data_IF_955317016021
#
_entry.id   IF_955317016021
#
_cell.length_a   1.000
_cell.length_b   1.000
_cell.length_c   1.000
_cell.angle_alpha   90.00
_cell.angle_beta   90.00
_cell.angle_gamma   90.00
#
_symmetry.space_group_name_H-M   'P 1'
#
loop_
_entity.id
_entity.type
_entity.pdbx_description
1 polymer ?
#
# COMPACT_ATOMS: atom_id res chain seq x y z
N UNK A 1 10.20 -19.82 -13.13
CA UNK A 1 10.38 -18.36 -13.51
C UNK A 1 8.90 -18.20 -13.41
N UNK A 2 8.69 -16.90 -12.27
CA UNK A 2 7.28 -16.26 -12.53
C UNK A 2 6.76 -15.29 -13.25
N UNK A 3 5.77 -15.85 -14.10
CA UNK A 3 5.06 -14.79 -14.73
C UNK A 3 4.57 -13.34 -14.44
N UNK A 4 4.64 -12.83 -15.51
CA UNK A 4 4.70 -11.33 -15.16
C UNK A 4 2.87 -11.27 -14.51
N UNK A 5 2.58 -10.19 -13.22
CA UNK A 5 1.54 -9.85 -13.76
C UNK A 5 0.66 -9.71 -15.08
N UNK A 6 -0.93 -9.64 -14.65
CA UNK A 6 -1.52 -9.48 -16.03
C UNK A 6 -1.54 -7.66 -16.77
N UNK A 7 -1.36 -6.96 -15.58
CA UNK A 7 -1.57 -5.78 -15.71
C UNK A 7 0.19 -5.19 -16.20
N UNK A 8 0.88 -6.26 -16.72
CA UNK A 8 2.15 -5.15 -15.85
C UNK A 8 2.65 -6.19 -17.69
N UNK A 9 3.65 -5.02 -18.08
CA UNK A 9 3.86 -5.90 -19.05
C UNK A 9 5.51 -6.35 -19.18
N UNK A 10 6.16 -6.93 -20.15
CA UNK A 10 7.39 -7.89 -19.70
C UNK A 10 9.07 -7.10 -19.44
N UNK A 11 8.75 -6.14 -20.07
CA UNK A 11 10.08 -5.24 -19.96
C UNK A 11 9.91 -4.81 -18.74
N UNK A 12 9.21 -4.12 -18.17
CA UNK A 12 8.46 -3.38 -17.19
C UNK A 12 8.62 -4.68 -16.09
N UNK A 13 8.09 -5.30 -16.04
CA UNK A 13 8.22 -6.78 -14.83
C UNK A 13 10.08 -7.21 -15.07
N UNK A 14 10.64 -7.47 -16.24
CA UNK A 14 12.04 -7.87 -16.02
C UNK A 14 13.14 -6.54 -15.11
N UNK A 15 12.69 -5.42 -15.69
CA UNK A 15 13.36 -4.20 -14.95
C UNK A 15 12.92 -4.17 -13.59
N UNK A 16 11.62 -4.63 -12.63
CA UNK A 16 11.36 -4.61 -11.42
C UNK A 16 12.33 -5.86 -11.29
N UNK A 17 12.49 -7.27 -11.52
CA UNK A 17 13.24 -8.27 -11.07
C UNK A 17 14.60 -7.79 -10.95
N UNK A 18 14.83 -6.93 -11.83
CA UNK A 18 16.42 -6.26 -11.84
C UNK A 18 16.64 -5.80 -10.79
N UNK A 19 15.85 -5.04 -10.72
CA UNK A 19 15.93 -4.15 -9.50
C UNK A 19 16.19 -4.97 -8.04
N UNK A 20 15.40 -5.73 -7.75
CA UNK A 20 14.86 -6.65 -6.47
C UNK A 20 16.64 -7.46 -6.62
N UNK A 21 16.90 -7.92 -7.29
CA UNK A 21 18.36 -9.20 -7.40
C UNK A 21 19.07 -8.22 -6.84
N UNK A 22 19.16 -6.86 -7.12
CA UNK A 22 20.57 -5.89 -6.68
C UNK A 22 20.28 -5.47 -4.96
N UNK A 23 18.93 -5.95 -4.40
CA UNK A 23 18.61 -5.60 -2.81
C UNK A 23 19.07 -6.06 -2.36
N UNK A 24 19.43 -6.15 -1.16
CA UNK A 24 19.81 -7.21 -0.27
C UNK A 24 18.60 -7.28 0.94
N UNK A 25 18.69 -8.07 2.01
CA UNK A 25 17.46 -8.48 2.65
C UNK A 25 16.78 -7.13 3.48
N UNK A 26 17.79 -6.08 4.12
CA UNK A 26 17.35 -5.33 4.71
C UNK A 26 16.63 -4.14 3.75
N UNK A 27 17.80 -3.51 2.25
CA UNK A 27 17.12 -3.03 1.30
C UNK A 27 15.47 -3.25 0.93
N UNK A 28 15.18 -4.45 0.96
CA UNK A 28 14.20 -4.80 -0.05
C UNK A 28 13.00 -4.81 1.37
N UNK A 29 13.34 -5.55 2.67
CA UNK A 29 12.33 -4.70 3.96
C UNK A 29 11.92 -3.11 3.47
N UNK A 30 12.88 -2.47 3.51
CA UNK A 30 12.34 -0.80 3.84
C UNK A 30 11.51 -0.33 2.20
N UNK A 31 12.37 -0.53 1.60
CA UNK A 31 11.18 -0.81 -0.07
C UNK A 31 10.09 -1.53 0.20
N UNK A 32 9.81 -2.46 0.63
CA UNK A 32 8.09 -2.75 0.93
C UNK A 32 7.33 -1.95 1.97
N UNK A 33 7.98 -1.64 2.87
CA UNK A 33 7.51 -0.76 3.90
C UNK A 33 7.26 0.81 3.69
N UNK A 34 8.16 1.45 2.25
CA UNK A 34 7.71 2.51 1.90
C UNK A 34 6.76 2.50 0.70
N UNK A 35 6.75 1.13 -0.03
CA UNK A 35 5.61 0.90 -1.01
C UNK A 35 4.10 0.59 0.18
N UNK A 36 4.31 -0.19 0.73
CA UNK A 36 3.29 -0.23 1.71
C UNK A 36 2.59 1.30 2.43
N UNK A 37 3.45 2.16 2.78
CA UNK A 37 3.26 3.93 3.58
C UNK A 37 2.12 4.01 2.10
N UNK A 38 2.84 4.12 1.09
CA UNK A 38 2.63 4.91 -0.23
C UNK A 38 1.57 4.53 -1.00
N UNK A 39 1.08 3.27 -0.80
CA UNK A 39 0.09 2.63 -1.30
C UNK A 39 -1.37 3.20 -0.12
N UNK A 40 -1.06 2.83 1.06
CA UNK A 40 -2.11 3.86 2.36
C UNK A 40 -2.06 5.21 2.48
N UNK A 41 -1.35 5.63 1.81
CA UNK A 41 -1.56 7.54 1.54
C UNK A 41 -2.81 7.21 0.40
N UNK A 42 -2.44 7.04 -0.63
CA UNK A 42 -3.39 7.14 -1.75
C UNK A 42 -4.44 6.27 -1.36
N UNK A 43 -4.63 5.81 -0.53
CA UNK A 43 -5.95 4.96 0.03
C UNK A 43 -6.97 5.73 0.61
N UNK A 44 -6.14 6.79 1.94
CA UNK A 44 -6.36 7.39 2.47
C UNK A 44 -6.83 9.20 1.95
N UNK A 45 -5.99 9.45 0.86
CA UNK A 45 -6.61 10.46 -0.06
C UNK A 45 -7.84 10.40 -0.72
N UNK A 46 -8.10 9.41 -1.30
CA UNK A 46 -9.31 8.17 -1.83
C UNK A 46 -10.43 8.62 -0.90
N UNK A 47 -10.54 7.75 0.32
CA UNK A 47 -11.42 8.04 1.21
C UNK A 47 -11.79 9.96 1.29
N UNK A 48 -10.40 10.61 1.78
CA UNK A 48 -10.76 11.44 1.98
C UNK A 48 -12.00 12.50 1.27
N UNK A 49 -11.47 12.02 -0.32
CA UNK A 49 -12.13 12.80 -1.36
C UNK A 49 -13.84 12.52 -1.19
N UNK A 50 -13.70 11.24 -0.74
CA UNK A 50 -15.03 10.66 -0.70
C UNK A 50 -15.93 11.01 0.39
N UNK A 51 -15.55 11.70 1.24
CA UNK A 51 -15.86 11.67 3.09
C UNK A 51 -14.99 12.85 3.41
N UNK A 52 -15.61 14.04 2.70
CA UNK A 52 -15.18 15.46 3.34
C UNK A 52 -15.08 15.63 4.72
N UNK A 53 -16.38 15.10 5.29
CA UNK A 53 -16.52 15.75 6.58
C UNK A 53 -15.81 14.91 7.62
N UNK A 54 -15.20 13.75 7.03
CA UNK A 54 -14.54 12.77 8.47
C UNK A 54 -13.49 13.57 9.39
N UNK A 55 -13.36 13.03 10.03
CA UNK A 55 -11.99 13.38 10.94
C UNK A 55 -11.03 12.36 10.31
N UNK A 56 -9.93 12.69 10.22
CA UNK A 56 -8.51 11.92 9.95
C UNK A 56 -8.46 10.84 10.86
N UNK A 57 -8.45 10.24 11.76
CA UNK A 57 -9.22 9.53 13.05
C UNK A 57 -10.22 8.11 12.29
N UNK A 58 -11.19 9.08 11.94
CA UNK A 58 -12.31 8.20 11.46
C UNK A 58 -12.02 7.33 9.92
N UNK A 59 -11.03 7.93 9.29
CA UNK A 59 -10.31 7.81 7.75
C UNK A 59 -9.68 6.44 8.30
N UNK A 60 -8.72 6.28 8.82
CA UNK A 60 -7.57 5.61 9.32
C UNK A 60 -8.99 3.96 9.90
N UNK A 61 -9.57 4.44 10.99
CA UNK A 61 -10.67 3.50 11.47
C UNK A 61 -11.23 2.51 10.13
N UNK A 62 -11.60 3.48 9.30
CA UNK A 62 -12.34 3.10 7.97
C UNK A 62 -11.36 2.28 7.28
N UNK A 63 -10.01 2.24 6.97
CA UNK A 63 -9.01 1.75 6.27
C UNK A 63 -9.08 0.32 6.99
N UNK A 64 -8.78 0.59 7.98
CA UNK A 64 -8.43 -0.72 8.90
C UNK A 64 -9.58 -1.72 9.06
N UNK A 65 -10.90 -1.14 9.08
CA UNK A 65 -12.42 -1.81 8.89
C UNK A 65 -11.90 -2.43 7.64
N UNK A 66 -12.19 -1.98 6.81
CA UNK A 66 -11.95 -2.37 5.19
C UNK A 66 -11.25 -3.16 4.56
N UNK A 67 -9.67 -3.20 5.12
CA UNK A 67 -8.67 -3.36 4.07
C UNK A 67 -8.76 -4.85 5.42
N UNK A 68 -8.40 -4.86 6.80
CA UNK A 68 -7.90 -6.13 7.26
C UNK A 68 -9.06 -6.83 8.14
N UNK A 69 -10.42 -6.36 8.08
CA UNK A 69 -11.65 -6.72 8.67
C UNK A 69 -11.72 -6.52 10.32
N UNK A 70 -10.46 -5.68 10.98
CA UNK A 70 -10.37 -5.00 12.32
C UNK A 70 -11.12 -4.07 12.46
N UNK A 71 -12.02 -3.92 13.73
CA UNK A 71 -12.95 -2.34 14.34
C UNK A 71 -11.45 -2.07 15.13
N UNK A 72 -11.57 -1.25 15.17
CA UNK A 72 -10.72 -0.13 15.66
C UNK A 72 -11.68 0.12 17.26
N UNK A 73 -10.77 0.31 17.97
CA UNK A 73 -11.54 1.63 19.42
C UNK A 73 -12.01 2.73 19.01
N UNK A 74 -12.98 3.14 19.75
CA UNK A 74 -13.56 4.41 19.39
C UNK A 74 -12.53 5.27 19.55
N UNK A 75 -11.88 6.11 18.89
CA UNK A 75 -10.66 7.07 19.89
C UNK A 75 -11.18 8.59 20.38
N UNK A 76 -11.05 8.37 21.49
CA UNK A 76 -11.61 9.15 22.40
C UNK A 76 -11.24 10.87 22.02
#
# INVERSE_FOLDING_TARGET
MVLPPADTDTATWLKYNAALSRMDGDARLRTAIDLSEGVREIRLAGLRARNPDLAPAELVARVVAEDYGVQLPALK
#
